data_IF_914817767317
#
_entry.id   IF_914817767317
#
_cell.length_a   1.000
_cell.length_b   1.000
_cell.length_c   1.000
_cell.angle_alpha   90.00
_cell.angle_beta   90.00
_cell.angle_gamma   90.00
#
_symmetry.space_group_name_H-M   'P 1'
#
loop_
_entity.id
_entity.type
_entity.pdbx_description
1 polymer ?
#
# COMPACT_ATOMS: atom_id res chain seq x y z
N UNK A 1 -30.26 -40.76 37.54
CA UNK A 1 -28.96 -41.28 36.95
C UNK A 1 -27.96 -40.55 35.88
N UNK A 2 -28.42 -40.87 34.73
CA UNK A 2 -28.01 -39.90 33.35
C UNK A 2 -27.84 -38.29 33.53
N UNK A 3 -29.00 -37.82 33.98
CA UNK A 3 -29.05 -36.59 34.00
C UNK A 3 -27.82 -35.47 34.89
N UNK A 4 -27.70 -36.46 36.08
CA UNK A 4 -26.52 -36.21 37.09
C UNK A 4 -25.01 -36.32 36.55
N UNK A 5 -24.60 -37.26 35.96
CA UNK A 5 -23.49 -37.32 35.46
C UNK A 5 -23.57 -36.28 33.76
N UNK A 6 -24.13 -36.07 33.46
CA UNK A 6 -24.26 -35.23 31.99
C UNK A 6 -24.33 -33.72 32.27
N UNK A 7 -24.75 -33.34 34.14
CA UNK A 7 -24.34 -32.13 34.58
C UNK A 7 -23.43 -31.74 34.89
N UNK A 8 -22.42 -33.01 35.85
CA UNK A 8 -21.11 -32.94 36.09
C UNK A 8 -19.91 -33.10 34.86
N UNK A 9 -20.62 -33.51 34.07
CA UNK A 9 -19.20 -33.29 32.44
C UNK A 9 -19.51 -31.54 31.37
N UNK A 10 -20.93 -31.21 32.53
CA UNK A 10 -20.68 -29.47 31.33
C UNK A 10 -20.46 -28.76 32.54
N UNK A 11 -20.27 -29.24 33.92
CA UNK A 11 -19.58 -28.06 34.78
C UNK A 11 -17.93 -28.05 34.39
N UNK A 12 -17.43 -29.45 34.36
CA UNK A 12 -16.04 -29.49 34.46
C UNK A 12 -15.67 -28.91 32.84
N UNK A 13 -16.41 -29.32 31.77
CA UNK A 13 -16.60 -28.46 30.52
C UNK A 13 -16.25 -27.04 30.34
N UNK A 14 -17.29 -26.51 31.15
CA UNK A 14 -17.57 -24.96 31.62
C UNK A 14 -16.33 -24.43 32.05
N UNK A 15 -15.81 -25.15 33.00
CA UNK A 15 -14.24 -24.64 33.87
C UNK A 15 -13.24 -24.77 33.51
N UNK A 16 -13.19 -25.71 32.29
CA UNK A 16 -12.09 -25.86 31.14
C UNK A 16 -12.11 -24.45 30.39
N UNK A 17 -13.19 -23.95 29.88
CA UNK A 17 -13.32 -22.85 29.29
C UNK A 17 -12.87 -22.13 30.11
N UNK A 18 -13.40 -21.44 30.95
CA UNK A 18 -13.44 -20.10 31.67
C UNK A 18 -11.56 -20.06 31.58
N UNK A 19 -11.25 -21.22 31.96
CA UNK A 19 -9.35 -21.39 32.26
C UNK A 19 -8.99 -20.78 30.79
N UNK A 20 -9.45 -21.35 29.93
CA UNK A 20 -8.81 -20.76 28.40
C UNK A 20 -9.37 -19.70 27.81
N UNK A 21 -10.27 -19.20 28.63
CA UNK A 21 -10.49 -17.51 28.21
C UNK A 21 -9.95 -16.96 29.39
N UNK A 22 -9.17 -17.53 30.53
CA UNK A 22 -8.65 -16.34 31.59
C UNK A 22 -7.14 -16.75 30.64
N UNK A 23 -6.48 -17.56 30.33
CA UNK A 23 -5.50 -17.60 29.55
C UNK A 23 -5.17 -16.75 28.44
N UNK A 24 -6.29 -16.96 27.21
CA UNK A 24 -6.47 -15.67 26.11
C UNK A 24 -6.33 -14.56 26.36
N UNK A 25 -7.12 -14.54 27.80
CA UNK A 25 -6.86 -12.29 27.89
C UNK A 25 -5.86 -12.35 28.43
N UNK A 26 -5.09 -13.29 29.45
CA UNK A 26 -3.85 -12.98 29.80
C UNK A 26 -2.49 -12.71 28.64
N UNK A 27 -2.62 -13.62 27.79
CA UNK A 27 -1.93 -13.62 26.33
C UNK A 27 -2.23 -12.39 25.41
N UNK A 28 -3.68 -11.21 25.61
CA UNK A 28 -4.47 -10.40 24.90
C UNK A 28 -3.68 -9.21 25.61
N UNK A 29 -3.63 -9.13 27.13
CA UNK A 29 -2.78 -8.20 27.87
C UNK A 29 -1.40 -7.93 27.16
N UNK A 30 -0.76 -9.22 27.56
CA UNK A 30 0.18 -9.31 27.42
C UNK A 30 1.21 -8.81 25.84
N UNK A 31 0.17 -8.92 24.87
CA UNK A 31 0.46 -8.38 23.56
C UNK A 31 0.09 -7.23 23.54
N UNK A 32 -0.83 -6.61 24.08
CA UNK A 32 -1.02 -5.15 24.36
C UNK A 32 0.16 -4.40 25.04
N UNK A 33 0.70 -5.32 25.91
CA UNK A 33 1.85 -4.45 26.81
C UNK A 33 3.26 -4.34 25.56
N UNK A 34 2.97 -5.73 24.96
CA UNK A 34 4.19 -5.93 23.98
C UNK A 34 4.25 -4.47 22.95
N UNK A 35 2.78 -4.28 22.14
CA UNK A 35 2.58 -3.48 21.08
C UNK A 35 3.36 -1.87 22.00
N UNK A 36 2.44 -1.97 22.86
CA UNK A 36 3.00 -0.41 23.42
C UNK A 36 4.57 0.21 24.03
N UNK A 37 5.10 -1.18 24.05
CA UNK A 37 6.23 -0.97 24.33
C UNK A 37 7.40 -0.62 22.63
N UNK A 38 6.92 -1.49 22.17
CA UNK A 38 7.69 -1.56 20.55
C UNK A 38 6.54 -0.30 19.84
N UNK A 39 5.61 0.31 20.43
CA UNK A 39 5.68 1.97 20.11
C UNK A 39 6.39 3.16 20.66
N UNK A 40 6.46 2.98 21.78
CA UNK A 40 7.32 3.71 22.75
C UNK A 40 8.96 3.54 21.68
N UNK A 41 9.08 2.26 21.59
CA UNK A 41 10.73 2.09 21.16
C UNK A 41 11.02 2.92 19.57
N UNK A 42 9.95 2.65 18.94
CA UNK A 42 9.91 3.02 17.39
C UNK A 42 9.91 4.45 17.70
N UNK A 43 9.16 5.23 18.78
CA UNK A 43 8.86 6.95 18.99
C UNK A 43 10.42 7.42 18.98
N UNK A 44 11.21 6.69 20.17
CA UNK A 44 12.38 6.68 20.22
C UNK A 44 13.04 6.81 18.80
N UNK A 45 13.02 5.26 18.17
CA UNK A 45 14.10 5.59 17.35
C UNK A 45 13.95 6.34 16.59
N UNK A 46 12.79 6.74 16.14
CA UNK A 46 12.48 8.02 14.83
C UNK A 46 13.17 9.47 15.69
N UNK A 47 12.88 9.82 16.45
CA UNK A 47 13.54 10.48 17.09
C UNK A 47 14.96 10.85 17.06
N UNK A 48 15.74 10.04 17.55
CA UNK A 48 16.74 9.72 16.90
C UNK A 48 17.28 9.97 15.35
N UNK A 49 16.34 9.25 14.87
CA UNK A 49 16.72 9.02 13.21
C UNK A 49 16.70 10.82 12.86
N UNK A 50 15.78 11.61 13.79
CA UNK A 50 15.04 13.11 13.17
C UNK A 50 16.69 13.84 13.26
N UNK A 51 17.12 13.46 14.86
CA UNK A 51 18.47 13.99 15.36
C UNK A 51 19.62 13.74 14.11
N UNK A 52 20.03 12.38 13.95
CA UNK A 52 20.79 12.15 13.24
C UNK A 52 20.88 12.83 11.64
N UNK A 53 19.42 12.85 11.17
CA UNK A 53 19.18 13.73 10.00
C UNK A 53 19.79 14.87 9.98
N UNK A 54 19.23 15.31 11.13
CA UNK A 54 19.76 17.24 11.30
C UNK A 54 21.39 17.25 11.56
N UNK A 55 22.16 16.60 12.37
CA UNK A 55 23.32 16.67 11.68
C UNK A 55 24.33 16.11 10.41
N UNK A 56 23.10 15.31 10.41
CA UNK A 56 23.77 14.97 8.65
C UNK A 56 24.17 16.11 7.74
N UNK A 57 22.46 16.76 7.09
CA UNK A 57 22.43 18.21 6.63
C UNK A 57 23.31 19.15 7.47
N UNK A 58 24.08 19.51 8.62
CA UNK A 58 24.66 20.30 8.93
C UNK A 58 25.71 19.74 8.36
N UNK A 59 25.96 19.05 8.32
CA UNK A 59 28.09 18.06 7.64
C UNK A 59 27.91 18.94 6.53
N UNK A 60 26.74 18.24 5.77
CA UNK A 60 26.97 18.10 3.85
C UNK A 60 27.14 19.89 3.64
N UNK A 61 26.65 21.01 4.61
CA UNK A 61 26.91 22.38 4.39
C UNK A 61 28.59 22.96 4.68
N UNK A 62 28.92 22.02 5.65
CA UNK A 62 30.68 21.98 5.81
C UNK A 62 31.31 21.85 5.18
N UNK A 63 30.80 20.89 4.11
CA UNK A 63 31.42 19.68 3.22
C UNK A 63 31.66 20.59 2.16
N UNK A 64 30.84 21.37 1.61
CA UNK A 64 30.61 21.84 0.58
C UNK A 64 30.33 21.61 -0.59
N UNK A 65 29.20 20.26 -0.46
CA UNK A 65 28.97 19.61 -1.68
C UNK A 65 27.97 20.68 -2.43
N UNK A 66 28.76 20.25 -3.81
CA UNK A 66 28.09 21.39 -5.04
C UNK A 66 26.63 21.24 -5.58
N UNK A 67 25.90 20.73 -4.73
CA UNK A 67 24.19 21.02 -5.59
C UNK A 67 23.95 22.42 -6.19
N UNK A 68 23.04 22.69 -7.07
CA UNK A 68 23.01 23.67 -7.50
C UNK A 68 21.30 23.69 -7.06
N UNK A 69 21.14 25.22 -6.74
CA UNK A 69 19.75 25.61 -7.35
C UNK A 69 18.83 24.96 -7.92
N UNK A 70 19.24 24.50 -9.21
CA UNK A 70 18.45 24.15 -10.70
C UNK A 70 18.36 22.06 -9.70
N UNK A 71 19.52 21.69 -9.68
CA UNK A 71 19.12 20.11 -9.54
C UNK A 71 18.43 20.03 -8.15
N UNK A 72 18.55 21.11 -6.65
CA UNK A 72 17.39 20.78 -5.88
C UNK A 72 16.01 20.97 -6.14
N UNK A 73 15.47 21.96 -7.40
CA UNK A 73 14.28 22.45 -7.53
C UNK A 73 13.44 21.11 -8.56
N UNK A 74 14.68 20.37 -9.60
CA UNK A 74 14.33 19.38 -10.71
C UNK A 74 13.91 18.55 -9.69
N UNK A 75 15.12 17.91 -8.80
CA UNK A 75 14.74 16.75 -7.80
C UNK A 75 13.42 16.79 -7.18
N UNK A 76 13.22 17.73 -6.90
CA UNK A 76 12.10 18.29 -5.65
C UNK A 76 10.79 18.12 -6.73
N UNK A 77 10.35 18.52 -7.79
CA UNK A 77 9.48 18.32 -8.55
C UNK A 77 8.99 17.25 -9.39
N UNK A 78 10.43 16.55 -9.53
CA UNK A 78 10.28 15.13 -9.95
C UNK A 78 9.50 14.40 -8.71
N UNK A 79 9.64 14.03 -8.11
CA UNK A 79 9.51 13.81 -6.78
C UNK A 79 8.20 14.19 -6.17
N UNK A 80 7.56 15.83 -6.23
CA UNK A 80 6.06 15.83 -6.58
C UNK A 80 5.31 15.65 -7.30
N UNK A 81 6.06 15.41 -8.57
CA UNK A 81 5.22 14.57 -9.84
C UNK A 81 4.57 13.18 -9.21
N UNK A 82 6.06 12.87 -8.80
CA UNK A 82 5.32 11.11 -8.17
C UNK A 82 4.32 11.22 -7.48
N UNK A 83 4.70 11.71 -6.20
CA UNK A 83 3.43 12.00 -4.78
C UNK A 83 2.12 12.36 -5.45
N UNK A 84 1.51 13.40 -6.43
CA UNK A 84 0.32 14.17 -7.07
C UNK A 84 -0.06 12.99 -7.72
N UNK A 85 0.52 12.16 -8.85
CA UNK A 85 0.37 10.91 -9.50
C UNK A 85 -0.15 9.59 -8.09
N UNK A 86 0.46 9.79 -7.58
CA UNK A 86 -0.04 8.70 -6.34
C UNK A 86 -0.97 8.96 -5.57
N UNK A 87 -1.23 10.24 -5.03
CA UNK A 87 -2.49 10.50 -4.63
C UNK A 87 -3.51 10.41 -5.30
N UNK A 88 -3.73 11.10 -6.55
CA UNK A 88 -4.74 10.33 -7.24
C UNK A 88 -5.61 9.28 -7.73
N UNK A 89 -4.48 8.34 -7.70
CA UNK A 89 -4.57 6.70 -8.30
C UNK A 89 -5.20 6.12 -6.97
N UNK A 90 -4.75 6.71 -5.65
CA UNK A 90 -4.54 5.93 -4.31
C UNK A 90 -5.46 7.04 -3.06
N UNK A 91 -6.87 7.15 -3.53
CA UNK A 91 -7.44 7.89 -2.23
C UNK A 91 -6.97 7.34 -0.76
N UNK A 92 -7.16 6.14 -0.73
CA UNK A 92 -6.26 5.58 0.45
C UNK A 92 -4.82 5.98 1.13
N UNK A 93 -4.17 6.45 -0.04
CA UNK A 93 -2.76 6.56 0.59
C UNK A 93 -2.67 7.93 0.88
N UNK A 94 -3.50 8.61 0.08
CA UNK A 94 -3.68 10.45 0.76
C UNK A 94 -3.84 10.89 2.32
N UNK A 95 -4.69 9.82 3.29
CA UNK A 95 -4.81 9.95 4.60
C UNK A 95 -4.16 9.20 5.12
N UNK A 96 -3.04 8.68 4.45
CA UNK A 96 -1.93 7.32 5.53
C UNK A 96 -1.09 8.33 6.24
N UNK A 97 -0.19 7.95 7.28
CA UNK A 97 0.58 8.89 7.65
C UNK A 97 2.14 8.78 6.64
N UNK A 98 2.16 7.81 6.22
CA UNK A 98 3.35 8.00 5.20
C UNK A 98 3.16 8.77 4.24
N UNK A 99 1.70 9.53 3.90
CA UNK A 99 1.59 10.36 2.92
C UNK A 99 1.61 11.92 3.66
N UNK A 100 1.31 11.70 4.83
CA UNK A 100 1.70 13.33 5.84
C UNK A 100 3.33 13.25 5.91
N UNK A 101 4.40 12.56 5.80
CA UNK A 101 5.68 12.18 6.50
C UNK A 101 5.92 12.47 5.22
N UNK A 102 5.79 12.47 3.46
CA UNK A 102 6.25 12.72 2.67
C UNK A 102 6.20 13.84 2.11
N UNK A 103 5.05 14.67 2.30
CA UNK A 103 4.20 16.05 2.26
C UNK A 103 5.09 17.36 3.35
N UNK A 104 5.56 16.31 4.57
CA UNK A 104 6.38 17.12 5.73
C UNK A 104 8.06 17.07 4.96
N UNK A 105 8.16 16.22 4.45
CA UNK A 105 9.53 16.22 3.74
C UNK A 105 10.05 17.55 2.48
N UNK A 106 8.66 16.99 1.70
CA UNK A 106 8.80 17.82 0.65
C UNK A 106 8.84 19.52 0.68
N UNK A 107 8.32 19.66 1.85
CA UNK A 107 8.19 21.05 2.33
C UNK A 107 9.26 21.74 3.18
N UNK A 108 10.28 20.51 4.30
CA UNK A 108 11.36 20.70 4.63
C UNK A 108 12.39 20.95 3.31
N UNK A 109 12.31 20.17 2.25
CA UNK A 109 13.22 20.78 0.86
C UNK A 109 12.85 22.10 0.26
N UNK A 110 11.56 22.50 0.55
CA UNK A 110 11.19 23.74 -0.30
C UNK A 110 11.99 24.86 0.65
N UNK A 111 11.60 24.66 2.03
CA UNK A 111 12.27 26.10 2.97
C UNK A 111 13.52 25.75 2.85
N UNK A 112 14.10 24.88 2.64
CA UNK A 112 15.38 25.05 2.30
C UNK A 112 16.09 25.38 1.36
N UNK A 113 15.25 24.95 0.01
CA UNK A 113 15.72 26.08 -1.38
C UNK A 113 15.30 27.44 -1.28
N UNK A 114 14.89 27.77 -0.44
CA UNK A 114 14.43 29.09 -0.16
C UNK A 114 15.76 29.82 0.92
N UNK A 115 16.48 29.59 1.79
CA UNK A 115 17.40 29.01 2.43
C UNK A 115 18.76 29.23 1.68
N UNK A 116 19.14 28.53 0.41
CA UNK A 116 19.82 28.32 -0.60
C UNK A 116 20.44 27.48 0.02
N UNK A 117 20.06 26.27 0.80
CA UNK A 117 20.97 25.41 1.54
C UNK A 117 20.11 24.08 0.29
N UNK A 118 20.89 24.27 -1.08
CA UNK A 118 20.71 23.27 -1.69
C UNK A 118 21.22 21.83 -1.74
N UNK A 119 22.00 21.45 -0.77
CA UNK A 119 22.45 20.02 -0.57
C UNK A 119 21.34 19.55 0.28
N UNK A 120 20.96 20.00 1.49
CA UNK A 120 20.03 19.14 2.39
C UNK A 120 18.60 19.63 1.63
N UNK A 121 18.11 20.51 0.74
CA UNK A 121 16.79 20.07 -0.14
C UNK A 121 16.89 18.87 -0.73
N UNK A 122 18.28 18.63 -1.34
CA UNK A 122 17.72 17.34 -2.22
C UNK A 122 18.13 16.34 -1.35
N UNK A 123 18.72 16.17 -0.35
CA UNK A 123 18.33 15.43 0.77
C UNK A 123 17.30 14.74 1.38
N UNK A 124 16.39 15.51 1.34
CA UNK A 124 14.54 15.65 1.78
C UNK A 124 13.81 15.48 0.55
N UNK A 125 14.26 15.75 -0.61
CA UNK A 125 13.97 15.50 -1.47
C UNK A 125 13.85 13.83 -1.92
N UNK A 126 14.61 13.24 -1.62
CA UNK A 126 15.10 11.71 -2.02
C UNK A 126 15.03 11.27 -0.70
N UNK A 127 14.63 11.49 0.19
CA UNK A 127 13.64 10.80 1.45
C UNK A 127 12.68 11.05 1.39
N UNK A 128 11.88 11.72 0.82
CA UNK A 128 10.46 11.80 0.06
C UNK A 128 10.63 10.22 -0.67
N UNK A 129 11.40 10.64 -1.49
CA UNK A 129 11.48 9.48 -2.87
C UNK A 129 11.84 8.16 -2.47
N UNK A 130 12.35 7.82 -0.83
CA UNK A 130 12.48 6.37 -0.81
C UNK A 130 11.24 6.22 -0.53
N UNK A 131 10.50 7.09 0.29
CA UNK A 131 9.36 6.48 1.41
C UNK A 131 8.25 6.51 0.24
N UNK A 132 8.34 7.19 -0.85
CA UNK A 132 7.39 6.88 -2.13
C UNK A 132 7.72 5.37 -2.98
N UNK A 133 8.41 4.93 -3.03
CA UNK A 133 9.36 3.68 -3.65
C UNK A 133 8.87 2.50 -2.46
N UNK A 134 9.00 2.51 -1.14
CA UNK A 134 9.16 2.08 -0.06
C UNK A 134 7.22 1.64 -0.16
N UNK A 135 6.49 2.61 -0.53
CA UNK A 135 5.21 2.67 -0.18
C UNK A 135 4.75 1.73 -1.26
N UNK A 136 5.15 2.22 -2.24
CA UNK A 136 4.64 1.62 -4.12
C UNK A 136 4.67 -0.03 -4.63
N UNK A 137 6.42 -0.37 -3.26
CA UNK A 137 6.50 -1.68 -3.12
C UNK A 137 5.82 -2.41 -2.24
N UNK A 138 5.15 -1.62 -1.23
CA UNK A 138 4.24 -2.82 -0.21
C UNK A 138 2.79 -2.47 -0.53
N UNK A 139 2.16 -1.82 -1.53
CA UNK A 139 0.84 -1.47 -1.86
C UNK A 139 0.37 -2.71 -2.20
N UNK A 140 -0.44 -2.98 -1.55
CA UNK A 140 -1.13 -4.30 -2.26
C UNK A 140 -1.93 -3.85 -3.11
N UNK A 141 -1.38 -5.35 -4.12
CA UNK A 141 -2.13 -5.21 -6.03
C UNK A 141 -3.09 -4.94 -6.06
N UNK A 142 -3.49 -2.92 -6.65
CA UNK A 142 -4.55 -2.29 -6.65
C UNK A 142 -5.30 -3.45 -7.19
N UNK A 143 -7.07 -4.02 -6.53
CA UNK A 143 -7.93 -4.69 -7.36
C UNK A 143 -8.33 -3.29 -8.26
N UNK A 144 -8.09 -3.47 -9.45
CA UNK A 144 -7.62 -2.90 -10.87
C UNK A 144 -8.96 -1.59 -10.92
N UNK A 145 -9.01 -0.77 -11.04
CA UNK A 145 -10.03 0.43 -10.89
C UNK A 145 -11.16 0.04 -12.02
N UNK A 146 -11.97 -0.50 -11.92
CA UNK A 146 -12.80 -1.24 -12.87
C UNK A 146 -14.13 -1.91 -12.43
N UNK A 147 -15.05 -1.98 -13.23
CA UNK A 147 -16.60 -2.67 -12.81
C UNK A 147 -16.23 -4.34 -13.08
N UNK A 148 -16.46 -4.66 -11.29
CA UNK A 148 -16.91 -5.87 -11.44
C UNK A 148 -17.49 -6.53 -12.04
N UNK A 149 -17.07 -7.88 -13.25
CA UNK A 149 -18.26 -8.79 -13.66
C UNK A 149 -17.72 -9.93 -13.85
N UNK A 150 -19.00 -10.83 -14.01
CA UNK A 150 -18.22 -12.43 -13.58
C UNK A 150 -18.65 -12.62 -15.53
N UNK A 151 -18.08 -13.99 -16.10
CA UNK A 151 -17.49 -14.48 -17.02
C UNK A 151 -18.97 -15.59 -16.72
N UNK A 152 -19.72 -15.20 -18.36
CA UNK A 152 -21.35 -15.70 -18.00
C UNK A 152 -21.47 -17.05 -19.03
N UNK A 153 -19.83 -17.68 -19.97
CA UNK A 153 -19.76 -18.57 -20.64
C UNK A 153 -18.83 -19.66 -19.88
N UNK A 154 -19.05 -20.64 -20.54
CA UNK A 154 -18.17 -22.02 -20.04
C UNK A 154 -17.11 -21.82 -20.16
N UNK A 155 -16.63 -20.90 -21.53
CA UNK A 155 -15.12 -20.58 -22.18
C UNK A 155 -15.20 -19.09 -22.82
N UNK A 156 -14.97 -18.27 -21.95
CA UNK A 156 -14.37 -17.04 -23.19
C UNK A 156 -12.87 -16.79 -23.08
N UNK A 157 -12.81 -16.55 -24.52
CA UNK A 157 -11.63 -16.16 -25.07
C UNK A 157 -10.90 -14.45 -24.80
N UNK A 158 -9.83 -14.75 -23.62
CA UNK A 158 -9.29 -13.63 -23.50
C UNK A 158 -8.81 -12.78 -25.05
N UNK A 159 -8.30 -11.89 -25.51
CA UNK A 159 -7.86 -11.56 -26.73
C UNK A 159 -6.81 -10.57 -27.12
N UNK A 160 -5.76 -10.42 -27.52
CA UNK A 160 -4.59 -9.38 -27.40
C UNK A 160 -5.61 -7.95 -27.65
N UNK A 161 -6.04 -7.51 -28.51
CA UNK A 161 -6.80 -6.17 -28.82
C UNK A 161 -8.37 -6.90 -29.43
N UNK A 162 -9.14 -5.14 -29.27
CA UNK A 162 -10.49 -5.55 -29.19
C UNK A 162 -11.56 -5.96 -30.24
N UNK A 163 -10.72 -6.62 -31.14
CA UNK A 163 -11.47 -7.36 -32.30
C UNK A 163 -11.56 -9.10 -32.14
N UNK A 164 -11.95 -9.69 -33.20
CA UNK A 164 -11.61 -11.28 -33.43
C UNK A 164 -10.41 -11.66 -34.25
N UNK A 165 -9.79 -10.75 -34.65
CA UNK A 165 -8.91 -10.41 -35.53
C UNK A 165 -6.94 -11.12 -34.62
N UNK A 166 -7.47 -10.56 -33.53
CA UNK A 166 -6.53 -10.69 -32.24
C UNK A 166 -6.28 -11.98 -31.55
N UNK A 167 -4.94 -12.09 -31.37
CA UNK A 167 -4.52 -13.72 -30.96
C UNK A 167 -5.49 -13.82 -29.41
N UNK A 168 -5.32 -14.95 -29.33
CA UNK A 168 -6.13 -15.54 -27.60
C UNK A 168 -4.79 -15.16 -26.67
N UNK A 169 -4.78 -14.92 -25.88
CA UNK A 169 -4.14 -14.99 -24.88
C UNK A 169 -4.39 -15.29 -23.50
N UNK A 170 -5.58 -15.81 -23.68
CA UNK A 170 -6.01 -16.85 -22.40
C UNK A 170 -7.44 -17.16 -22.53
N UNK A 171 -7.58 -18.30 -21.59
CA UNK A 171 -9.35 -18.55 -21.52
C UNK A 171 -9.71 -18.61 -20.25
N UNK A 172 -10.80 -18.21 -20.05
CA UNK A 172 -11.63 -17.91 -18.61
C UNK A 172 -12.68 -18.70 -18.60
N UNK A 173 -12.43 -19.84 -17.14
CA UNK A 173 -14.18 -20.24 -17.44
C UNK A 173 -15.52 -19.74 -16.68
N UNK A 174 -16.34 -20.29 -16.93
CA UNK A 174 -17.89 -19.76 -16.56
C UNK A 174 -17.54 -19.05 -14.96
N UNK A 175 -17.89 -18.34 -14.18
CA UNK A 175 -17.96 -17.82 -12.72
C UNK A 175 -16.45 -17.22 -12.52
N UNK A 176 -15.99 -17.14 -13.29
CA UNK A 176 -14.59 -15.83 -13.18
C UNK A 176 -14.55 -14.64 -13.05
N UNK A 177 -14.19 -14.34 -11.60
CA UNK A 177 -14.63 -13.18 -11.48
C UNK A 177 -13.45 -11.96 -12.05
N UNK A 178 -13.74 -11.02 -12.67
CA UNK A 178 -12.82 -10.24 -13.69
C UNK A 178 -13.13 -8.41 -13.45
N UNK A 179 -12.45 -7.90 -13.44
CA UNK A 179 -12.22 -6.58 -13.33
C UNK A 179 -12.42 -5.80 -14.71
N UNK A 180 -13.23 -4.86 -15.02
CA UNK A 180 -12.90 -4.50 -16.81
C UNK A 180 -12.36 -2.93 -16.30
N UNK A 181 -11.51 -2.26 -16.70
CA UNK A 181 -10.59 -1.44 -16.85
C UNK A 181 -10.91 -0.49 -17.40
N UNK A 182 -11.23 -0.95 -19.19
CA UNK A 182 -11.58 -0.30 -20.09
C UNK A 182 -12.54 -0.96 -20.85
N UNK A 183 -13.25 0.02 -22.08
CA UNK A 183 -14.26 -0.44 -23.20
C UNK A 183 -14.30 0.38 -24.29
N UNK A 184 -14.39 -0.23 -25.32
CA UNK A 184 -13.87 -0.13 -27.06
C UNK A 184 -15.09 -1.05 -27.72
N UNK A 185 -16.16 -0.09 -28.31
CA UNK A 185 -17.43 -0.62 -28.91
C UNK A 185 -17.93 -1.96 -28.13
N UNK A 186 -17.52 -2.84 -28.19
CA UNK A 186 -18.29 -4.50 -27.88
C UNK A 186 -17.74 -5.14 -27.48
N UNK A 187 -15.90 -4.47 -26.85
CA UNK A 187 -15.22 -5.08 -26.47
C UNK A 187 -14.63 -4.63 -24.59
N UNK A 188 -14.20 -5.17 -23.87
CA UNK A 188 -14.18 -4.69 -22.30
C UNK A 188 -12.96 -5.50 -22.00
N UNK A 189 -11.84 -3.93 -22.24
CA UNK A 189 -10.72 -4.69 -21.17
C UNK A 189 -10.86 -5.09 -19.46
N UNK A 190 -10.22 -6.75 -19.67
CA UNK A 190 -10.63 -6.57 -18.55
C UNK A 190 -9.25 -7.41 -17.82
N UNK A 191 -9.20 -7.39 -16.21
CA UNK A 191 -7.80 -7.98 -15.73
C UNK A 191 -8.34 -8.71 -14.88
N UNK A 192 -7.51 -10.19 -14.96
CA UNK A 192 -8.32 -11.40 -13.53
C UNK A 192 -6.97 -10.74 -12.12
N UNK A 193 -7.38 -11.54 -11.29
CA UNK A 193 -6.82 -10.89 -9.47
C UNK A 193 -5.10 -11.89 -10.36
N UNK A 194 -5.25 -12.82 -10.61
CA UNK A 194 -4.31 -13.90 -11.05
C UNK A 194 -3.19 -12.99 -12.38
N UNK A 195 -3.30 -11.97 -12.72
CA UNK A 195 -2.75 -10.90 -13.74
C UNK A 195 -2.86 -10.86 -15.24
N UNK A 196 -3.72 -11.60 -15.46
CA UNK A 196 -4.01 -12.15 -17.40
C UNK A 196 -5.01 -10.65 -17.46
N UNK A 197 -4.38 -10.21 -18.17
CA UNK A 197 -4.97 -8.79 -18.31
C UNK A 197 -5.36 -8.96 -20.20
N UNK A 198 -6.53 -8.33 -20.75
CA UNK A 198 -6.75 -8.44 -22.52
C UNK A 198 -8.34 -8.31 -22.93
N UNK A 199 -8.56 -8.13 -23.77
CA UNK A 199 -9.86 -8.01 -23.98
C UNK A 199 -11.03 -8.58 -24.31
N UNK A 200 -12.26 -8.96 -24.00
CA UNK A 200 -12.95 -10.13 -24.19
C UNK A 200 -14.51 -9.20 -24.62
N UNK A 201 -15.26 -9.91 -25.44
CA UNK A 201 -16.56 -9.70 -25.77
C UNK A 201 -17.68 -9.11 -24.84
N UNK A 202 -17.79 -8.08 -24.72
CA UNK A 202 -18.98 -7.55 -23.40
C UNK A 202 -19.92 -8.45 -23.06
N UNK A 203 -20.45 -8.99 -24.21
CA UNK A 203 -21.61 -10.00 -24.53
C UNK A 203 -21.87 -11.33 -23.28
N UNK A 204 -20.16 -11.69 -23.02
CA UNK A 204 -19.91 -12.80 -22.80
C UNK A 204 -19.44 -12.30 -21.37
N UNK A 205 -19.92 -11.47 -20.35
CA UNK A 205 -19.40 -10.95 -19.12
C UNK A 205 -20.88 -10.22 -18.53
N UNK A 206 -21.24 -10.58 -17.32
CA UNK A 206 -22.62 -9.41 -16.44
C UNK A 206 -21.62 -8.79 -15.34
#
# INVERSE_FOLDING_TARGET
>A
MAILDENKRLRVELKTKDLDIAKLNAEFEAQTDRNKYLEEVNESTKHDLEQVEKQFVSLERRLQIKETKASAVATLAEVRLVFDNLVKEDSLFLDSPTATEIRQKLNESDELIQKQNYPAAVYYANRAHRLLQNYSSKRPPQLPAGKTRIVSVQKAKIRRGPSTKHEVVGILSFGTIVIQEDQVKDWARIKTKKGLAGWIYKKLIR
#
